data_IF_948771831985
#
_entry.id   IF_948771831985
#
_cell.length_a   1.000
_cell.length_b   1.000
_cell.length_c   1.000
_cell.angle_alpha   90.00
_cell.angle_beta   90.00
_cell.angle_gamma   90.00
#
_symmetry.space_group_name_H-M   'P 1'
#
loop_
_entity.id
_entity.type
_entity.pdbx_description
1 polymer ?
#
# COMPACT_ATOMS: atom_id res chain seq x y z
N UNK A 1 9.25 -12.60 -11.74
CA UNK A 1 8.03 -13.47 -10.92
C UNK A 1 7.42 -14.37 -11.98
N UNK A 2 7.53 -15.71 -11.51
CA UNK A 2 6.91 -16.92 -12.08
C UNK A 2 5.48 -16.44 -11.45
N UNK A 3 4.49 -17.22 -12.01
CA UNK A 3 2.87 -17.01 -11.32
C UNK A 3 2.76 -17.34 -9.88
N UNK A 4 3.08 -18.27 -9.59
CA UNK A 4 3.11 -18.29 -8.12
C UNK A 4 3.87 -18.05 -8.07
N UNK A 5 5.25 -17.75 -7.97
CA UNK A 5 6.01 -16.49 -7.32
C UNK A 5 4.89 -15.13 -6.28
N UNK A 6 4.40 -14.77 -7.90
CA UNK A 6 3.88 -13.61 -7.57
C UNK A 6 2.32 -14.12 -6.46
N UNK A 7 1.47 -15.21 -6.73
CA UNK A 7 0.55 -15.41 -5.95
C UNK A 7 1.27 -15.38 -4.79
N UNK A 8 2.36 -15.99 -4.07
CA UNK A 8 2.92 -15.92 -2.59
C UNK A 8 3.25 -14.51 -2.25
N UNK A 9 3.80 -13.28 -3.15
CA UNK A 9 4.06 -12.74 -3.15
C UNK A 9 3.26 -11.39 -2.82
N UNK A 10 2.16 -11.93 -3.18
CA UNK A 10 0.36 -10.54 -3.13
C UNK A 10 -0.02 -11.53 -1.67
N UNK A 11 0.42 -12.72 -1.35
CA UNK A 11 -0.24 -13.17 -0.06
C UNK A 11 0.58 -12.63 0.98
N UNK A 12 1.45 -12.15 1.01
CA UNK A 12 2.66 -11.31 2.05
C UNK A 12 2.39 -10.62 1.75
N UNK A 13 1.83 -9.90 0.96
CA UNK A 13 1.38 -8.46 1.15
C UNK A 13 0.34 -7.86 1.48
N UNK A 14 -0.86 -8.83 1.20
CA UNK A 14 -1.90 -9.24 2.05
C UNK A 14 -1.73 -9.32 3.79
N UNK A 15 -0.95 -10.00 3.85
CA UNK A 15 -0.32 -10.81 5.39
C UNK A 15 0.11 -9.44 6.26
N UNK A 16 0.81 -9.07 5.62
CA UNK A 16 1.52 -7.68 6.21
C UNK A 16 0.38 -6.15 5.88
N UNK A 17 -0.30 -5.79 4.68
CA UNK A 17 -0.89 -4.73 4.72
C UNK A 17 -2.21 -5.33 4.25
N UNK A 18 -3.35 -5.58 4.85
CA UNK A 18 -4.67 -6.33 4.49
C UNK A 18 -5.40 -6.03 3.85
N UNK A 19 -5.05 -4.12 3.38
CA UNK A 19 -5.78 -3.37 2.55
C UNK A 19 -5.30 -3.48 1.24
N UNK A 20 -4.75 -4.17 0.92
CA UNK A 20 -3.87 -4.31 -0.19
C UNK A 20 -4.90 -5.74 -1.11
N UNK A 21 -5.56 -6.19 -0.06
CA UNK A 21 -6.35 -7.42 -0.40
C UNK A 21 -7.78 -6.34 -1.54
N UNK A 22 -6.99 -6.20 -2.42
CA UNK A 22 -7.83 -5.37 -3.52
C UNK A 22 -7.08 -5.10 -5.03
N UNK A 23 -8.05 -5.13 -5.91
CA UNK A 23 -8.05 -5.46 -7.43
C UNK A 23 -7.11 -3.74 -7.74
N UNK A 24 -6.69 -2.91 -6.73
CA UNK A 24 -6.24 -1.80 -6.61
C UNK A 24 -4.69 -1.74 -5.68
N UNK A 25 -4.95 -2.84 -5.20
CA UNK A 25 -3.61 -3.15 -4.48
C UNK A 25 -2.96 -4.08 -4.42
N UNK A 26 -3.28 -5.41 -5.25
CA UNK A 26 -2.56 -6.27 -5.28
C UNK A 26 -1.07 -5.65 -6.58
N UNK A 27 0.34 -6.51 -6.87
CA UNK A 27 1.20 -6.83 -7.35
C UNK A 27 0.86 -7.68 -8.45
N UNK A 28 1.17 -6.39 -9.96
CA UNK A 28 1.35 -5.27 -10.54
C UNK A 28 0.20 -4.55 -10.45
N UNK A 29 -0.05 -3.75 -9.61
CA UNK A 29 -0.94 -2.64 -9.99
C UNK A 29 -0.24 -1.78 -11.49
N UNK A 30 -1.20 -1.70 -12.59
CA UNK A 30 -1.53 -1.14 -13.78
C UNK A 30 -2.60 0.02 -14.54
N UNK A 31 -2.73 1.09 -13.73
CA UNK A 31 -3.10 1.80 -13.91
C UNK A 31 -2.67 3.56 -14.10
N UNK A 32 -3.44 4.23 -15.34
CA UNK A 32 -3.38 5.28 -16.56
C UNK A 32 -2.63 6.30 -15.36
N UNK A 33 -3.18 6.90 -14.71
CA UNK A 33 -2.99 7.70 -13.83
C UNK A 33 -3.60 7.85 -12.67
N UNK A 34 -2.83 8.51 -10.87
CA UNK A 34 -3.86 8.80 -10.15
C UNK A 34 -4.69 9.23 -9.71
N UNK A 35 -5.83 9.02 -9.10
CA UNK A 35 -7.16 9.91 -9.05
C UNK A 35 -7.06 10.75 -8.27
N UNK A 36 -7.67 12.23 -8.05
CA UNK A 36 -7.94 12.95 -7.53
C UNK A 36 -8.45 12.39 -5.80
N UNK A 37 -8.14 13.11 -5.03
CA UNK A 37 -8.53 12.37 -3.68
C UNK A 37 -9.96 12.82 -3.79
N UNK A 38 -10.77 14.52 -4.41
CA UNK A 38 -12.26 14.74 -4.51
C UNK A 38 -12.63 13.59 -5.32
N UNK A 39 -12.55 12.88 -6.73
CA UNK A 39 -13.29 12.85 -7.40
C UNK A 39 -13.66 11.19 -7.07
N UNK A 40 -14.29 10.39 -8.10
CA UNK A 40 -15.04 9.54 -7.57
C UNK A 40 -13.82 8.09 -8.31
N UNK A 41 -14.08 7.06 -8.09
CA UNK A 41 -13.30 5.82 -9.19
C UNK A 41 -14.80 5.57 -10.79
N UNK A 42 -14.07 4.73 -11.47
CA UNK A 42 -14.96 3.90 -12.77
C UNK A 42 -16.04 3.56 -12.15
N UNK A 43 -16.22 2.87 -11.09
CA UNK A 43 -17.21 1.89 -10.80
C UNK A 43 -18.32 3.23 -9.23
N UNK A 44 -18.07 4.38 -9.42
CA UNK A 44 -18.89 5.55 -8.52
C UNK A 44 -18.08 5.31 -6.73
N UNK A 45 -17.44 4.80 -6.80
CA UNK A 45 -16.43 5.27 -5.46
C UNK A 45 -15.91 6.08 -5.06
N UNK A 46 -16.03 7.16 -3.91
CA UNK A 46 -15.70 7.76 -4.11
C UNK A 46 -13.98 7.80 -3.72
N UNK A 47 -13.04 8.53 -3.83
CA UNK A 47 -11.75 8.37 -3.64
C UNK A 47 -11.24 9.01 -1.92
N UNK A 48 -12.32 9.23 -1.18
CA UNK A 48 -12.22 9.54 -0.22
C UNK A 48 -13.06 9.89 0.74
N UNK A 49 -12.83 9.19 1.69
CA UNK A 49 -14.40 9.13 2.82
C UNK A 49 -13.62 9.92 4.25
N UNK A 50 -13.89 10.96 4.73
CA UNK A 50 -13.80 11.78 6.03
C UNK A 50 -14.33 10.92 7.45
N UNK A 51 -12.92 10.41 7.99
CA UNK A 51 -13.45 10.14 9.11
C UNK A 51 -12.45 10.39 10.17
N UNK A 52 -13.12 10.90 11.07
CA UNK A 52 -12.27 11.16 12.45
C UNK A 52 -11.70 10.42 13.16
N UNK A 53 -11.57 9.20 13.00
CA UNK A 53 -11.18 8.05 13.82
C UNK A 53 -10.85 7.18 12.55
N UNK A 54 -9.63 6.05 13.10
CA UNK A 54 -9.82 5.31 12.24
C UNK A 54 -10.71 3.98 12.56
N UNK A 55 -11.42 3.35 11.89
CA UNK A 55 -12.74 2.82 12.37
C UNK A 55 -12.54 1.00 11.80
N UNK A 56 -10.48 0.97 11.66
CA UNK A 56 -10.31 -0.30 10.91
C UNK A 56 -9.93 -0.39 9.60
N UNK A 57 -9.60 -2.23 9.11
CA UNK A 57 -9.43 -2.04 7.85
C UNK A 57 -10.57 -2.23 6.70
N UNK A 58 -10.51 -1.25 5.72
CA UNK A 58 -11.72 -1.40 4.73
C UNK A 58 -10.61 -1.17 3.37
N UNK A 59 -11.93 -2.40 2.54
CA UNK A 59 -11.25 -2.55 1.09
C UNK A 59 -11.45 -1.88 0.59
N UNK A 60 -10.18 -1.61 -0.34
CA UNK A 60 -9.62 -0.38 -1.35
C UNK A 60 -9.73 0.72 -0.54
N UNK A 61 -9.31 0.72 0.94
CA UNK A 61 -9.25 1.87 1.17
C UNK A 61 -7.74 2.19 2.07
N UNK A 62 -7.32 3.16 2.28
CA UNK A 62 -6.36 3.42 3.87
C UNK A 62 -6.60 4.26 4.53
N UNK A 63 -6.70 4.27 6.03
CA UNK A 63 -7.17 5.36 7.01
C UNK A 63 -5.98 6.27 6.80
N UNK A 64 -6.10 7.60 7.03
CA UNK A 64 -5.02 8.41 7.12
C UNK A 64 -5.11 9.90 7.02
N UNK A 65 -4.06 10.60 6.98
CA UNK A 65 -3.77 12.16 7.19
C UNK A 65 -3.62 12.39 5.73
N UNK A 66 -4.37 13.40 4.89
CA UNK A 66 -4.00 13.78 3.48
C UNK A 66 -4.74 15.27 3.13
N UNK A 67 -4.52 15.56 1.84
CA UNK A 67 -5.09 16.91 1.39
C UNK A 67 -6.66 16.88 1.63
N UNK A 68 -7.79 16.19 1.86
CA UNK A 68 -8.70 16.81 2.16
C UNK A 68 -8.90 15.81 3.84
N UNK A 69 -8.08 16.06 4.63
CA UNK A 69 -7.91 16.09 5.98
C UNK A 69 -7.92 14.47 6.52
N UNK A 70 -7.99 14.30 7.79
CA UNK A 70 -8.06 12.98 8.22
C UNK A 70 -9.77 11.93 7.41
N UNK A 71 -9.02 10.88 7.08
CA UNK A 71 -10.02 9.76 6.53
C UNK A 71 -9.43 9.03 5.99
N UNK A 72 -10.25 7.93 4.78
CA UNK A 72 -10.23 6.74 4.20
C UNK A 72 -9.77 7.08 2.66
N UNK A 73 -8.29 7.05 2.08
CA UNK A 73 -8.22 7.63 0.48
C UNK A 73 -7.77 6.48 0.09
N UNK A 74 -8.73 6.25 -1.48
CA UNK A 74 -8.87 5.10 -1.92
C UNK A 74 -7.45 4.43 -2.52
N UNK A 75 -7.52 3.46 -2.72
CA UNK A 75 -5.99 2.79 -3.13
C UNK A 75 -5.57 3.03 -4.96
N UNK A 76 -6.44 4.06 -5.23
CA UNK A 76 -6.16 4.92 -6.69
C UNK A 76 -5.80 6.22 -6.83
N UNK A 77 -5.50 6.40 -5.40
CA UNK A 77 -4.57 7.65 -4.47
C UNK A 77 -3.55 7.67 -4.28
N UNK A 78 -2.50 8.88 -4.79
CA UNK A 78 -1.59 9.03 -3.93
C UNK A 78 -1.14 9.28 -2.63
N UNK A 79 -2.12 9.71 -1.71
CA UNK A 79 -2.34 9.49 -0.23
C UNK A 79 -2.24 7.87 0.19
N UNK A 80 -2.98 7.30 -0.68
CA UNK A 80 -3.31 6.39 0.52
C UNK A 80 -2.14 5.31 0.72
N UNK A 81 -1.11 5.72 -0.57
CA UNK A 81 0.18 4.68 -0.79
C UNK A 81 1.07 5.74 0.79
N UNK A 82 0.72 6.65 0.41
CA UNK A 82 1.46 7.88 1.59
C UNK A 82 1.22 6.80 2.99
N UNK A 83 -0.01 6.81 3.22
CA UNK A 83 -0.69 6.39 4.55
C UNK A 83 0.16 5.45 4.72
N UNK A 84 -0.21 4.49 3.94
CA UNK A 84 0.48 3.37 3.99
C UNK A 84 2.10 2.99 4.03
N UNK A 85 2.72 3.91 3.87
CA UNK A 85 4.25 3.41 3.96
C UNK A 85 4.81 4.22 5.12
N UNK A 86 3.85 5.43 5.72
CA UNK A 86 4.01 5.46 6.79
C UNK A 86 4.02 4.54 7.87
N UNK A 87 2.59 3.89 8.01
CA UNK A 87 2.40 2.73 8.88
C UNK A 87 3.31 1.17 9.14
N UNK A 88 3.50 1.44 7.76
CA UNK A 88 4.85 -0.18 7.15
C UNK A 88 6.84 0.43 7.75
N UNK A 89 6.64 1.88 7.37
CA UNK A 89 8.08 2.01 8.51
C UNK A 89 7.85 2.05 10.15
N UNK A 90 6.43 2.48 10.54
CA UNK A 90 6.67 1.86 12.39
C UNK A 90 6.05 0.66 12.63
N UNK A 91 5.75 -0.12 11.50
CA UNK A 91 5.30 -1.44 12.12
C UNK A 91 6.57 -2.68 11.57
N UNK A 92 7.41 -2.54 11.33
CA UNK A 92 8.62 -3.21 11.23
C UNK A 92 8.70 -4.37 12.17
N UNK A 93 8.80 -5.11 11.67
CA UNK A 93 9.33 -6.26 12.96
C UNK A 93 10.81 -6.00 13.50
N UNK A 94 10.64 -5.85 14.77
CA UNK A 94 12.21 -5.42 15.53
C UNK A 94 12.88 -6.78 15.26
N UNK A 95 14.17 -6.55 15.46
CA UNK A 95 15.07 -7.91 15.41
C UNK A 95 15.08 -7.87 17.03
N UNK A 96 14.51 -9.22 17.27
CA UNK A 96 14.37 -9.81 18.76
C UNK A 96 15.71 -9.85 19.57
N UNK A 97 15.52 -8.59 20.38
CA UNK A 97 16.76 -9.19 21.21
C UNK A 97 16.41 -10.00 22.02
N UNK A 98 16.90 -11.52 22.33
CA UNK A 98 16.34 -12.78 23.49
C UNK A 98 15.33 -12.87 23.24
N UNK A 99 15.02 -14.15 22.86
CA UNK A 99 13.91 -15.34 22.70
C UNK A 99 12.56 -14.79 21.93
N UNK A 100 12.33 -15.27 21.04
CA UNK A 100 11.55 -15.42 20.09
C UNK A 100 10.80 -13.93 19.21
N UNK A 101 11.04 -14.40 17.86
CA UNK A 101 10.03 -14.43 16.79
C UNK A 101 10.10 -13.31 15.41
N UNK A 102 11.27 -13.23 15.19
CA UNK A 102 11.28 -12.20 13.53
C UNK A 102 12.17 -13.64 12.78
N UNK A 103 11.79 -14.10 12.31
CA UNK A 103 12.83 -14.80 10.97
C UNK A 103 13.50 -13.89 9.86
N UNK A 104 14.78 -13.97 9.69
CA UNK A 104 14.91 -12.99 8.78
C UNK A 104 14.52 -12.90 7.26
N UNK A 105 14.06 -13.98 7.14
CA UNK A 105 12.65 -13.80 5.83
C UNK A 105 11.46 -12.93 6.25
N UNK A 106 10.93 -12.86 7.55
CA UNK A 106 9.97 -11.77 7.84
C UNK A 106 10.20 -10.64 7.72
N UNK A 107 11.41 -10.42 8.19
CA UNK A 107 11.83 -8.87 7.75
C UNK A 107 12.40 -8.65 5.97
N UNK A 108 12.75 -9.40 5.85
CA UNK A 108 12.74 -9.68 4.12
C UNK A 108 11.57 -9.39 3.09
N UNK A 109 10.92 -9.98 4.01
CA UNK A 109 9.15 -10.15 3.40
C UNK A 109 8.55 -8.49 3.36
N UNK A 110 9.05 -8.01 4.70
CA UNK A 110 8.47 -7.03 4.76
C UNK A 110 9.05 -5.79 4.07
N UNK A 111 10.40 -5.59 4.32
CA UNK A 111 10.81 -5.13 3.22
C UNK A 111 10.75 -4.92 1.72
N UNK A 112 10.42 -6.38 1.23
CA UNK A 112 9.93 -6.19 -0.03
C UNK A 112 8.64 -5.82 -0.50
N UNK A 113 7.55 -5.78 0.79
CA UNK A 113 6.25 -5.31 0.83
C UNK A 113 6.13 -3.41 1.12
N UNK A 114 7.26 -2.83 1.51
CA UNK A 114 7.41 -1.72 2.11
C UNK A 114 8.60 -1.09 0.53
N UNK A 115 8.99 -1.72 -0.37
CA UNK A 115 9.71 -1.04 -1.19
C UNK A 115 8.91 -1.13 -2.33
N UNK A 116 7.39 -1.84 -2.69
CA UNK A 116 6.97 -1.78 -3.57
C UNK A 116 5.69 -0.33 -3.02
N UNK A 117 5.23 -0.71 -1.56
CA UNK A 117 4.42 0.56 -1.32
C UNK A 117 5.24 2.23 -1.67
N UNK A 118 6.32 2.01 -1.29
CA UNK A 118 7.34 2.99 -1.35
C UNK A 118 7.22 3.28 -3.15
N UNK A 119 7.94 2.29 -4.15
CA UNK A 119 7.65 2.95 -5.06
C UNK A 119 6.47 3.30 -5.31
N UNK A 120 5.42 2.56 -5.11
CA UNK A 120 3.83 3.47 -5.73
C UNK A 120 3.89 4.92 -5.30
N UNK A 121 4.40 5.32 -3.76
CA UNK A 121 4.28 6.39 -3.05
C UNK A 121 5.10 7.43 -4.04
N UNK A 122 6.50 7.31 -4.45
CA UNK A 122 6.99 8.09 -5.26
C UNK A 122 6.67 8.16 -6.36
N UNK A 123 6.35 7.36 -7.44
CA UNK A 123 5.56 6.94 -8.59
C UNK A 123 4.74 7.75 -9.07
N UNK A 124 4.88 8.29 -10.22
CA UNK A 124 4.71 9.23 -11.07
C UNK A 124 2.77 8.75 -11.45
N UNK A 125 3.09 7.47 -11.87
CA UNK A 125 1.75 6.79 -12.01
C UNK A 125 1.46 5.28 -11.70
N UNK A 126 0.29 5.05 -11.13
CA UNK A 126 -0.16 3.82 -10.57
C UNK A 126 0.13 2.71 -11.20
N UNK A 127 1.51 2.61 -12.30
CA UNK A 127 2.47 1.21 -12.24
C UNK A 127 3.43 0.79 -11.89
N UNK A 128 3.74 -0.45 -11.27
CA UNK A 128 4.78 -1.03 -10.44
C UNK A 128 5.85 -1.05 -11.53
N UNK A 129 6.11 -1.16 -12.44
CA UNK A 129 7.20 -0.88 -13.49
C UNK A 129 7.74 0.22 -13.64
N UNK A 130 6.94 1.22 -14.08
CA UNK A 130 7.06 2.70 -13.84
C UNK A 130 7.68 3.18 -12.42
N UNK A 131 6.84 2.94 -11.38
CA UNK A 131 7.07 3.34 -10.65
C UNK A 131 8.25 2.97 -9.96
N UNK A 132 8.92 1.95 -10.18
CA UNK A 132 10.06 1.63 -9.76
C UNK A 132 11.44 1.80 -10.39
N UNK A 133 10.80 2.46 -11.57
CA UNK A 133 11.51 3.29 -12.57
C UNK A 133 11.83 4.65 -11.57
N UNK A 134 10.78 5.51 -11.36
CA UNK A 134 10.74 6.44 -10.73
C UNK A 134 11.34 6.72 -9.21
N UNK A 135 11.57 5.54 -8.63
CA UNK A 135 12.01 5.49 -7.46
C UNK A 135 13.78 5.56 -7.14
N UNK A 136 14.30 5.22 -8.37
CA UNK A 136 15.76 5.28 -8.84
C UNK A 136 16.03 6.28 -9.24
N UNK A 137 15.96 6.98 -10.06
CA UNK A 137 16.20 8.42 -10.51
C UNK A 137 16.10 9.72 -9.68
#
# INVERSE_FOLDING_TARGET
MTSAQLQEFNADMIRIAPELDSEYGLYPIRYKHWLDPSSTTAKGEPCYIASPTDAGIRRNYVYGVGPLGNGYYHLLTKPAYVNLYGRLQSTAPAPSCCCFGGSSSDYQIHQGVKDVVYNRYVGTIPDDVQAKKDALS
#
